data_IF_589254242307
#
_entry.id   IF_589254242307
#
_cell.length_a   1.000
_cell.length_b   1.000
_cell.length_c   1.000
_cell.angle_alpha   90.00
_cell.angle_beta   90.00
_cell.angle_gamma   90.00
#
_symmetry.space_group_name_H-M   'P 1'
#
loop_
_entity.id
_entity.type
_entity.pdbx_description
1 polymer ?
#
# COMPACT_ATOMS: atom_id res chain seq x y z
N UNK A 1 22.78 42.14 38.17
CA UNK A 1 22.21 41.79 39.94
C UNK A 1 22.12 40.18 39.92
N UNK A 2 23.55 39.50 40.53
CA UNK A 2 23.50 37.84 40.93
C UNK A 2 22.45 37.38 41.84
N UNK A 3 21.58 36.83 41.24
CA UNK A 3 20.25 36.72 41.93
C UNK A 3 20.78 35.28 43.07
N UNK A 4 21.11 35.66 44.77
CA UNK A 4 21.55 34.03 45.33
C UNK A 4 22.99 34.11 45.09
N UNK A 5 23.83 34.28 44.52
CA UNK A 5 25.03 33.72 44.30
C UNK A 5 25.06 32.15 44.49
N UNK A 6 23.82 31.55 43.51
CA UNK A 6 23.71 30.09 43.61
C UNK A 6 24.31 29.88 41.98
N UNK A 7 24.71 29.06 41.75
CA UNK A 7 25.36 27.93 40.56
C UNK A 7 24.26 27.37 40.35
N UNK A 8 23.58 27.97 38.68
CA UNK A 8 22.37 26.94 38.26
C UNK A 8 23.16 25.37 37.82
N UNK A 9 23.86 25.45 37.61
CA UNK A 9 24.54 24.28 37.07
C UNK A 9 24.69 23.04 38.24
N UNK A 10 24.33 23.44 39.84
CA UNK A 10 24.10 22.67 40.65
C UNK A 10 22.64 22.03 40.81
N UNK A 11 21.97 22.59 40.38
CA UNK A 11 20.37 22.15 39.70
C UNK A 11 20.38 20.75 38.61
N UNK A 12 21.17 21.23 38.13
CA UNK A 12 21.18 20.10 36.45
C UNK A 12 21.13 18.58 37.20
N UNK A 13 20.46 17.89 37.16
CA UNK A 13 20.94 16.58 36.83
C UNK A 13 22.06 15.69 36.26
N UNK A 14 23.05 14.97 36.74
CA UNK A 14 24.10 14.44 36.43
C UNK A 14 23.73 13.69 35.11
N UNK A 15 22.25 13.47 34.64
CA UNK A 15 22.20 12.72 33.43
C UNK A 15 22.38 13.77 32.16
N UNK A 16 22.17 14.91 32.12
CA UNK A 16 22.79 15.97 31.28
C UNK A 16 23.84 16.39 31.80
N UNK A 17 24.63 16.17 32.43
CA UNK A 17 26.03 16.75 32.30
C UNK A 17 27.31 15.71 30.88
N UNK A 18 28.10 16.44 30.58
CA UNK A 18 28.40 16.08 29.45
C UNK A 18 29.21 14.96 29.83
N UNK A 19 30.53 15.18 31.42
CA UNK A 19 31.09 13.64 31.78
C UNK A 19 30.06 12.56 31.84
N UNK A 20 28.71 12.26 32.01
CA UNK A 20 28.14 11.51 31.85
C UNK A 20 27.49 10.57 30.76
N UNK A 21 27.31 11.80 29.77
CA UNK A 21 27.00 11.44 28.28
C UNK A 21 28.53 10.37 27.61
N UNK A 22 30.01 11.31 28.15
CA UNK A 22 30.83 10.42 27.59
C UNK A 22 30.99 9.28 28.61
N UNK A 23 30.96 8.92 29.41
CA UNK A 23 31.22 7.84 30.50
C UNK A 23 30.08 6.75 29.93
N UNK A 24 29.11 7.02 29.28
CA UNK A 24 27.72 6.14 28.76
C UNK A 24 28.08 5.96 27.38
N UNK A 25 28.98 6.54 26.71
CA UNK A 25 29.36 6.14 25.26
C UNK A 25 30.86 5.55 25.12
N UNK A 26 31.34 5.53 26.33
CA UNK A 26 33.22 5.24 26.65
C UNK A 26 33.50 3.92 26.08
N UNK A 27 32.50 2.75 26.10
CA UNK A 27 32.18 1.36 25.80
C UNK A 27 32.60 1.52 24.17
N UNK A 28 33.05 0.05 24.05
CA UNK A 28 32.95 -0.16 22.77
C UNK A 28 31.85 -0.89 22.39
N UNK A 29 30.91 -0.42 21.05
CA UNK A 29 29.83 -1.15 21.23
C UNK A 29 30.65 -2.56 20.09
N UNK A 30 31.00 -3.87 20.35
CA UNK A 30 31.17 -4.32 19.00
C UNK A 30 30.34 -4.99 18.52
N UNK A 31 30.65 -5.26 17.18
CA UNK A 31 29.59 -5.26 16.40
C UNK A 31 28.97 -6.60 16.69
N UNK A 32 27.46 -7.59 16.37
CA UNK A 32 26.93 -8.69 16.67
C UNK A 32 27.46 -9.34 15.94
N UNK A 33 27.83 -11.00 15.94
CA UNK A 33 28.03 -11.34 14.91
C UNK A 33 26.18 -11.51 13.70
N UNK A 34 27.09 -12.09 12.23
CA UNK A 34 26.17 -11.76 11.37
C UNK A 34 25.06 -13.30 11.65
N UNK A 35 24.20 -13.10 10.73
CA UNK A 35 23.18 -14.46 10.99
C UNK A 35 24.03 -15.82 10.83
N UNK A 36 25.11 -15.63 9.74
CA UNK A 36 25.79 -16.66 9.52
C UNK A 36 26.37 -17.21 10.78
N UNK A 37 26.56 -16.66 11.91
CA UNK A 37 27.61 -17.27 12.86
C UNK A 37 26.72 -17.17 14.51
N UNK A 38 25.19 -17.01 13.93
CA UNK A 38 24.22 -17.49 14.66
C UNK A 38 24.55 -18.87 15.51
N UNK A 39 24.00 -18.66 16.53
CA UNK A 39 23.74 -20.45 17.42
C UNK A 39 22.93 -21.58 16.35
N UNK A 40 23.01 -22.28 16.06
CA UNK A 40 21.90 -23.19 15.10
C UNK A 40 21.16 -23.68 16.90
N UNK A 41 20.06 -23.20 16.78
CA UNK A 41 19.28 -23.47 18.29
C UNK A 41 17.95 -25.00 17.49
N UNK A 42 18.00 -25.94 18.71
CA UNK A 42 17.17 -27.43 17.99
C UNK A 42 15.65 -26.91 17.99
N UNK A 43 15.41 -25.18 18.39
CA UNK A 43 14.16 -25.28 18.06
C UNK A 43 13.49 -25.59 16.80
N UNK A 44 11.84 -25.35 16.28
CA UNK A 44 11.94 -25.00 14.70
C UNK A 44 11.91 -23.39 14.71
N UNK A 45 12.58 -23.22 13.33
CA UNK A 45 12.08 -21.86 12.95
C UNK A 45 10.32 -20.85 13.40
N UNK A 46 10.65 -20.24 13.94
CA UNK A 46 9.66 -19.34 14.48
C UNK A 46 8.77 -18.69 13.00
N UNK A 47 8.16 -19.41 12.01
CA UNK A 47 7.13 -18.11 11.50
C UNK A 47 6.79 -16.73 11.70
N UNK A 48 6.68 -15.90 10.89
CA UNK A 48 6.45 -15.10 11.32
C UNK A 48 4.98 -14.06 11.18
N UNK A 49 4.17 -13.26 12.42
CA UNK A 49 2.93 -13.34 12.96
C UNK A 49 2.31 -13.59 11.31
N UNK A 50 1.02 -13.97 11.58
CA UNK A 50 0.29 -13.95 9.89
C UNK A 50 0.28 -12.56 10.48
N UNK A 51 0.29 -11.78 8.77
CA UNK A 51 0.01 -10.25 8.75
C UNK A 51 -2.24 -10.40 8.75
N UNK A 52 -2.29 -9.32 9.61
CA UNK A 52 -3.99 -9.31 9.59
C UNK A 52 -4.08 -7.95 8.77
N UNK A 53 -4.94 -7.73 8.16
CA UNK A 53 -5.58 -7.01 7.76
C UNK A 53 -7.05 -6.15 9.04
N UNK A 54 -6.28 -5.37 9.54
CA UNK A 54 -6.85 -4.37 10.62
C UNK A 54 -8.10 -3.40 9.97
N UNK A 55 -9.05 -3.73 10.47
CA UNK A 55 -10.28 -2.32 10.15
C UNK A 55 -9.71 -1.46 10.01
N UNK A 56 -9.82 -0.59 8.38
CA UNK A 56 -9.06 0.68 8.66
C UNK A 56 -10.48 1.94 9.04
N UNK A 57 -9.88 2.83 9.01
CA UNK A 57 -10.59 4.42 9.32
C UNK A 57 -12.01 3.74 8.97
N UNK A 58 -13.04 4.12 10.13
CA UNK A 58 -14.38 4.29 9.60
C UNK A 58 -14.67 5.49 8.61
N UNK A 59 -15.27 5.14 7.93
CA UNK A 59 -15.79 6.17 6.63
C UNK A 59 -16.74 7.31 7.27
N UNK A 60 -16.11 8.71 7.62
CA UNK A 60 -16.82 9.75 7.71
C UNK A 60 -18.23 10.07 7.13
N UNK A 61 -18.73 9.63 5.99
CA UNK A 61 -20.10 9.60 5.52
C UNK A 61 -20.63 7.68 5.78
N UNK A 62 -21.49 7.20 6.01
CA UNK A 62 -22.45 6.23 5.75
C UNK A 62 -22.22 6.03 3.77
N UNK A 63 -22.48 4.86 3.60
CA UNK A 63 -22.86 4.83 2.06
C UNK A 63 -24.31 4.34 2.55
N UNK A 64 -25.02 5.05 1.56
CA UNK A 64 -26.35 5.55 1.07
C UNK A 64 -26.91 4.13 0.13
N UNK A 65 -28.01 3.92 1.01
CA UNK A 65 -28.77 2.38 0.49
C UNK A 65 -29.68 3.03 -0.81
N UNK A 66 -29.60 1.91 -1.62
CA UNK A 66 -30.63 2.24 -3.26
C UNK A 66 -31.81 3.34 -2.79
N UNK A 67 -32.76 3.37 -2.03
CA UNK A 67 -33.64 3.12 -1.58
C UNK A 67 -33.64 4.85 -0.49
N UNK A 68 -32.43 5.31 -0.39
CA UNK A 68 -32.30 6.53 0.84
C UNK A 68 -31.62 7.80 -0.20
N UNK A 69 -32.95 9.07 -0.29
CA UNK A 69 -32.55 10.28 -0.80
C UNK A 69 -31.36 10.34 -0.43
N UNK A 70 -30.98 11.24 -1.29
CA UNK A 70 -29.48 12.39 -0.95
C UNK A 70 -30.19 13.43 -0.87
N UNK A 71 -30.13 14.23 0.05
CA UNK A 71 -30.39 15.87 0.75
C UNK A 71 -29.47 16.72 -0.05
N UNK A 72 -29.22 16.09 -1.44
CA UNK A 72 -28.96 17.16 -2.27
C UNK A 72 -29.91 17.47 -3.41
N UNK A 73 -31.14 18.36 -3.42
CA UNK A 73 -32.07 18.63 -4.64
C UNK A 73 -31.67 19.46 -5.77
N UNK A 74 -30.42 19.73 -5.91
CA UNK A 74 -29.58 19.71 -7.32
C UNK A 74 -29.63 19.09 -8.30
N UNK A 75 -29.52 17.76 -7.46
CA UNK A 75 -28.92 16.53 -8.62
C UNK A 75 -30.06 15.83 -9.09
N UNK A 76 -30.41 15.37 -10.05
CA UNK A 76 -31.39 14.67 -10.66
C UNK A 76 -30.96 13.10 -10.59
N UNK A 77 -31.46 12.38 -9.47
CA UNK A 77 -31.16 10.80 -10.07
C UNK A 77 -31.38 10.43 -10.95
N UNK A 78 -30.33 9.09 -11.18
CA UNK A 78 -30.92 8.35 -12.82
C UNK A 78 -32.02 7.39 -12.90
N UNK A 79 -32.20 7.47 -11.58
CA UNK A 79 -33.46 6.29 -11.33
C UNK A 79 -34.53 6.71 -12.49
N UNK A 80 -35.40 5.41 -13.02
CA UNK A 80 -36.62 5.75 -13.60
C UNK A 80 -36.60 6.43 -15.34
N UNK A 81 -35.39 6.74 -15.65
CA UNK A 81 -35.24 7.34 -16.72
C UNK A 81 -34.48 6.05 -17.82
N UNK A 82 -35.59 5.86 -18.73
CA UNK A 82 -35.30 4.92 -19.72
C UNK A 82 -34.19 5.60 -20.71
N UNK A 83 -33.40 4.75 -20.42
CA UNK A 83 -32.21 5.32 -21.95
C UNK A 83 -32.28 4.31 -23.14
N UNK A 84 -32.08 5.46 -24.09
CA UNK A 84 -32.49 4.83 -25.73
C UNK A 84 -31.20 4.30 -25.74
N UNK A 85 -31.42 3.99 -27.15
CA UNK A 85 -30.42 3.17 -27.73
C UNK A 85 -29.59 4.30 -28.63
N UNK A 86 -28.47 4.36 -28.76
CA UNK A 86 -27.80 5.56 -29.11
C UNK A 86 -27.04 5.39 -30.66
N UNK A 87 -27.71 3.87 -31.25
CA UNK A 87 -27.78 3.71 -32.75
C UNK A 87 -28.93 4.31 -33.26
N UNK A 88 -29.94 3.53 -32.83
CA UNK A 88 -31.32 3.45 -33.16
C UNK A 88 -32.14 4.68 -33.04
N UNK A 89 -31.77 5.08 -31.25
CA UNK A 89 -32.81 5.80 -30.76
C UNK A 89 -34.12 5.15 -30.02
N UNK A 90 -34.12 3.78 -30.17
CA UNK A 90 -35.22 3.17 -29.53
C UNK A 90 -34.75 2.55 -28.41
N UNK A 91 -36.06 2.23 -27.84
CA UNK A 91 -35.78 2.15 -26.36
C UNK A 91 -35.82 -0.02 -26.28
N UNK A 92 -35.41 -0.13 -24.90
CA UNK A 92 -35.18 -2.00 -25.13
C UNK A 92 -33.57 -2.79 -25.17
N UNK A 93 -32.53 -1.71 -25.90
CA UNK A 93 -31.55 -2.57 -26.09
C UNK A 93 -30.85 -0.58 -26.12
N UNK A 94 -29.47 -1.42 -25.98
CA UNK A 94 -28.11 -0.01 -25.41
C UNK A 94 -27.60 -0.34 -26.87
N UNK A 95 -26.69 0.69 -27.16
CA UNK A 95 -25.52 0.80 -28.23
C UNK A 95 -24.76 -0.47 -28.82
N UNK A 96 -24.49 -1.18 -27.81
CA UNK A 96 -24.08 -2.62 -27.70
C UNK A 96 -25.02 -3.42 -28.34
N UNK A 97 -26.04 -3.54 -28.36
CA UNK A 97 -26.72 -5.04 -28.68
C UNK A 97 -27.78 -4.35 -29.77
N UNK A 98 -27.53 -2.73 -30.47
CA UNK A 98 -28.63 -2.58 -31.16
C UNK A 98 -28.22 -3.31 -32.34
N UNK A 99 -29.25 -4.09 -32.85
CA UNK A 99 -29.70 -4.66 -34.42
C UNK A 99 -29.27 -4.02 -35.10
N UNK A 100 -29.83 -3.21 -35.39
CA UNK A 100 -28.93 -1.48 -36.58
C UNK A 100 -27.21 -2.03 -36.44
N UNK A 101 -26.42 -2.21 -35.54
CA UNK A 101 -25.23 -2.04 -35.18
C UNK A 101 -24.39 -2.30 -36.26
N UNK A 102 -24.82 -3.26 -37.05
CA UNK A 102 -24.20 -4.15 -38.00
C UNK A 102 -23.45 -2.99 -39.46
N UNK A 103 -24.76 -2.07 -39.68
CA UNK A 103 -24.66 -1.35 -40.88
C UNK A 103 -23.09 -0.43 -40.52
N UNK A 104 -22.63 -0.07 -39.44
CA UNK A 104 -21.75 0.89 -39.31
C UNK A 104 -20.54 0.06 -38.62
N UNK A 105 -19.39 -0.35 -38.92
CA UNK A 105 -18.13 -0.45 -39.39
C UNK A 105 -17.79 -0.82 -40.80
N UNK A 106 -16.73 0.25 -41.21
CA UNK A 106 -15.50 -0.04 -41.77
C UNK A 106 -14.67 -1.28 -41.15
N UNK A 107 -14.08 -1.89 -41.81
CA UNK A 107 -13.18 -2.93 -41.44
C UNK A 107 -11.48 -2.48 -41.17
N UNK A 108 -10.63 -3.50 -40.29
CA UNK A 108 -9.13 -3.13 -39.75
C UNK A 108 -9.15 -2.54 -38.30
N UNK A 109 -8.77 -3.47 -37.55
CA UNK A 109 -7.14 -3.95 -37.29
C UNK A 109 -6.95 -5.25 -36.98
N UNK A 110 -6.38 -6.08 -37.14
CA UNK A 110 -6.01 -7.37 -36.75
C UNK A 110 -5.69 -7.36 -35.15
N UNK A 111 -5.51 -8.34 -34.40
CA UNK A 111 -4.94 -8.97 -33.55
C UNK A 111 -3.70 -9.81 -33.71
N UNK A 112 -2.54 -9.60 -33.27
CA UNK A 112 -1.23 -10.41 -33.51
C UNK A 112 -0.92 -10.68 -32.12
N UNK A 113 -0.46 -12.16 -31.72
CA UNK A 113 -0.55 -12.78 -30.97
C UNK A 113 1.13 -11.98 -30.13
N UNK A 114 1.31 -11.88 -28.97
CA UNK A 114 2.99 -11.20 -27.57
C UNK A 114 3.45 -12.73 -27.49
N UNK A 115 4.40 -12.82 -28.37
CA UNK A 115 5.66 -13.72 -27.94
C UNK A 115 6.36 -13.13 -27.00
N UNK A 116 6.46 -14.23 -25.58
CA UNK A 116 7.30 -13.74 -24.33
C UNK A 116 8.43 -14.30 -24.53
N UNK A 117 9.76 -14.02 -25.03
CA UNK A 117 10.67 -14.80 -24.36
C UNK A 117 10.97 -14.34 -22.84
N UNK A 118 11.30 -15.45 -22.45
CA UNK A 118 12.16 -15.63 -21.19
C UNK A 118 13.32 -15.87 -21.23
N UNK A 119 14.36 -15.08 -20.55
CA UNK A 119 15.91 -14.69 -20.52
C UNK A 119 16.18 -16.26 -19.71
N UNK A 120 17.02 -16.93 -20.27
CA UNK A 120 17.85 -17.77 -19.31
C UNK A 120 19.26 -17.79 -19.12
N UNK A 121 19.13 -17.36 -18.00
CA UNK A 121 20.68 -17.39 -17.38
C UNK A 121 21.17 -18.63 -16.98
N UNK A 122 22.67 -19.10 -17.22
CA UNK A 122 22.62 -20.36 -16.72
C UNK A 122 23.67 -20.13 -15.70
N UNK A 123 23.49 -20.65 -14.21
CA UNK A 123 23.95 -20.68 -13.17
C UNK A 123 24.96 -22.26 -13.57
N UNK A 124 26.37 -21.98 -13.38
CA UNK A 124 27.19 -22.87 -13.70
C UNK A 124 27.49 -23.38 -12.21
N UNK A 125 27.55 -24.94 -11.93
CA UNK A 125 28.21 -25.13 -10.46
C UNK A 125 29.49 -25.90 -10.77
N UNK A 126 30.23 -25.76 -9.63
CA UNK A 126 31.64 -26.75 -9.71
C UNK A 126 31.74 -27.62 -8.82
N UNK A 127 32.28 -28.78 -9.39
CA UNK A 127 32.21 -29.78 -8.07
C UNK A 127 33.49 -29.69 -6.90
N UNK A 128 32.93 -30.31 -5.62
CA UNK A 128 33.93 -30.24 -4.70
C UNK A 128 35.27 -30.31 -5.00
N UNK A 129 36.61 -30.19 -4.21
CA UNK A 129 37.20 -30.83 -4.05
C UNK A 129 37.90 -30.53 -2.33
#
# INVERSE_FOLDING_TARGET
MKFLNIDGEQFIDPCYMKSTYEETYSSIIYPINGANMSNITPYPDVSPPHKRVLPGRPKRKRRLEQWEMRKDDSRMTKYGLRKRCGICREHGHNRSRCPSATQARPSATQAGPLSTQQSKIAHQTQPEA
#
